data_IF_535130943549
#
_entry.id   IF_535130943549
#
_cell.length_a   1.000
_cell.length_b   1.000
_cell.length_c   1.000
_cell.angle_alpha   90.00
_cell.angle_beta   90.00
_cell.angle_gamma   90.00
#
_symmetry.space_group_name_H-M   'P 1'
#
loop_
_entity.id
_entity.type
_entity.pdbx_description
1 polymer ?
#
# COMPACT_ATOMS: atom_id res chain seq x y z
N UNK A 1 2.85 -9.10 0.16
CA UNK A 1 3.71 -7.38 -0.20
C UNK A 1 4.49 -7.68 -0.72
N UNK A 2 4.77 -8.58 -1.26
CA UNK A 2 5.87 -8.46 -2.69
C UNK A 2 4.96 -7.88 -4.05
N UNK A 3 4.13 -8.65 -3.74
CA UNK A 3 3.12 -8.16 -5.43
C UNK A 3 2.67 -6.89 -4.98
N UNK A 4 2.60 -6.58 -4.10
CA UNK A 4 2.28 -4.61 -4.00
C UNK A 4 3.13 -3.81 -4.35
N UNK A 5 4.69 -4.37 -4.05
CA UNK A 5 6.04 -3.59 -4.54
C UNK A 5 5.91 -3.31 -5.99
N UNK A 6 5.90 -4.82 -6.46
CA UNK A 6 5.75 -5.07 -8.06
C UNK A 6 4.96 -4.55 -8.79
N UNK A 7 3.90 -4.14 -8.38
CA UNK A 7 2.75 -3.68 -9.12
C UNK A 7 2.74 -1.73 -8.92
N UNK A 8 3.45 -1.04 -7.71
CA UNK A 8 3.76 -0.02 -7.57
C UNK A 8 5.29 0.18 -8.63
N UNK A 9 6.12 -1.04 -8.88
CA UNK A 9 7.02 -0.58 -9.54
C UNK A 9 7.03 -0.89 -11.06
N UNK A 10 5.81 -1.64 -11.57
CA UNK A 10 5.06 -1.51 -13.47
C UNK A 10 5.03 -0.14 -13.04
N UNK A 11 3.89 0.36 -12.14
CA UNK A 11 3.58 1.96 -12.40
C UNK A 11 4.71 3.07 -12.73
N UNK A 12 5.76 2.52 -12.15
CA UNK A 12 6.98 3.49 -12.28
C UNK A 12 7.59 3.04 -13.50
N UNK A 13 7.75 1.98 -14.02
CA UNK A 13 7.45 1.96 -15.66
C UNK A 13 7.00 2.56 -16.78
N UNK A 14 5.60 2.65 -16.35
CA UNK A 14 4.42 3.06 -16.87
C UNK A 14 4.97 4.59 -17.13
N UNK A 15 5.40 5.31 -16.20
CA UNK A 15 5.82 6.93 -15.95
C UNK A 15 7.41 7.17 -16.80
N UNK A 16 8.31 6.18 -17.18
CA UNK A 16 9.50 6.37 -17.75
C UNK A 16 10.43 6.10 -16.61
N UNK A 17 10.60 5.33 -15.36
CA UNK A 17 11.51 4.56 -14.80
C UNK A 17 11.61 3.57 -15.13
N UNK A 18 13.32 3.05 -14.62
CA UNK A 18 13.51 1.70 -15.04
C UNK A 18 13.20 0.80 -14.34
N UNK A 19 13.09 -0.36 -14.14
CA UNK A 19 12.40 -1.78 -13.58
C UNK A 19 13.26 -1.37 -12.10
N UNK A 20 14.53 -1.45 -12.24
CA UNK A 20 15.24 -1.45 -10.94
C UNK A 20 14.99 -0.26 -10.21
N UNK A 21 15.24 1.17 -10.80
CA UNK A 21 14.77 2.03 -10.17
C UNK A 21 13.35 2.70 -9.30
N UNK A 22 12.61 1.83 -10.21
CA UNK A 22 11.10 2.13 -10.20
C UNK A 22 10.45 0.67 -8.54
N UNK A 23 11.17 -0.61 -8.68
CA UNK A 23 11.65 -1.79 -7.69
C UNK A 23 11.92 -0.53 -6.17
N UNK A 24 13.14 -0.39 -6.15
CA UNK A 24 14.39 0.75 -5.06
C UNK A 24 13.03 1.43 -4.59
N UNK A 25 12.55 2.61 -5.12
CA UNK A 25 11.44 3.58 -4.69
C UNK A 25 10.30 2.97 -4.55
N UNK A 26 10.15 1.92 -4.89
CA UNK A 26 8.53 1.24 -4.24
C UNK A 26 8.79 0.52 -2.92
N UNK A 27 10.00 0.16 -2.33
CA UNK A 27 10.41 -0.86 -1.23
C UNK A 27 10.50 -0.01 -0.43
N UNK A 28 11.49 1.11 -1.17
CA UNK A 28 11.50 1.78 0.20
C UNK A 28 10.55 2.98 0.91
N UNK A 29 9.37 2.73 -0.11
CA UNK A 29 8.49 3.94 0.11
C UNK A 29 7.79 2.77 0.84
N UNK A 30 7.29 1.31 0.59
CA UNK A 30 6.29 0.28 1.47
C UNK A 30 7.42 0.13 3.23
N UNK A 31 8.67 0.15 2.98
CA UNK A 31 9.20 -0.28 4.53
C UNK A 31 9.23 1.32 4.93
N UNK A 32 9.25 2.48 4.70
CA UNK A 32 9.40 3.98 5.34
C UNK A 32 7.78 3.94 5.68
N UNK A 33 6.95 3.58 5.20
CA UNK A 33 5.35 3.56 5.59
C UNK A 33 5.00 2.69 6.67
N UNK A 34 5.85 1.84 6.52
CA UNK A 34 5.89 0.78 7.83
C UNK A 34 6.23 1.15 8.79
N UNK A 35 7.40 1.57 8.98
CA UNK A 35 8.14 2.22 10.23
C UNK A 35 7.20 3.52 10.53
N UNK A 36 6.84 4.17 9.76
CA UNK A 36 6.13 5.12 10.77
C UNK A 36 5.11 5.17 11.24
N UNK A 37 4.34 3.75 10.36
CA UNK A 37 2.80 2.89 11.29
C UNK A 37 3.35 2.58 12.69
N UNK A 38 4.25 2.07 12.60
CA UNK A 38 4.53 1.35 14.15
C UNK A 38 5.36 2.54 15.11
N UNK A 39 5.67 3.19 14.25
CA UNK A 39 6.48 4.92 15.54
C UNK A 39 5.36 5.24 15.91
N UNK A 40 4.69 5.87 15.37
CA UNK A 40 3.28 6.49 15.57
C UNK A 40 2.58 5.96 16.49
N UNK A 41 1.93 4.76 16.13
CA UNK A 41 1.51 3.75 16.94
C UNK A 41 1.47 4.12 18.38
N UNK A 42 3.11 4.21 19.37
CA UNK A 42 2.96 4.11 20.53
C UNK A 42 2.53 5.78 20.68
N UNK A 43 1.79 6.65 19.86
CA UNK A 43 1.05 7.79 20.36
C UNK A 43 -0.17 7.70 19.81
N UNK A 44 -0.55 5.66 19.72
CA UNK A 44 -2.00 6.08 19.54
C UNK A 44 -2.51 6.95 18.16
N UNK A 45 -2.13 6.99 17.77
CA UNK A 45 -2.19 7.57 15.83
C UNK A 45 -2.19 6.05 15.28
N UNK A 46 -3.37 5.91 14.71
CA UNK A 46 -3.74 4.58 13.40
C UNK A 46 -3.43 5.53 12.01
N UNK A 47 -3.38 4.50 11.27
CA UNK A 47 -3.28 4.15 9.54
C UNK A 47 -3.93 5.20 8.67
N UNK A 48 -5.01 5.34 9.14
CA UNK A 48 -5.98 6.44 9.21
C UNK A 48 -5.82 8.26 9.55
N UNK A 49 -5.28 8.19 10.34
CA UNK A 49 -4.95 9.43 10.55
C UNK A 49 -3.59 10.09 9.36
N UNK A 50 -2.70 9.06 9.53
CA UNK A 50 -1.55 9.38 8.58
C UNK A 50 -2.06 10.00 7.25
N UNK A 51 -2.83 9.11 7.05
CA UNK A 51 -3.88 8.83 5.24
C UNK A 51 -3.82 10.83 5.36
N UNK A 52 -5.00 11.34 6.10
CA UNK A 52 -5.75 12.32 6.69
C UNK A 52 -4.38 13.25 6.60
N UNK A 53 -3.34 13.28 7.20
CA UNK A 53 -1.87 14.71 7.44
C UNK A 53 -1.50 14.46 5.93
N UNK A 54 -1.46 13.19 5.04
CA UNK A 54 -0.98 13.45 3.97
C UNK A 54 -1.47 13.60 2.48
N UNK A 55 -3.59 13.90 2.79
CA UNK A 55 -3.71 14.27 1.68
C UNK A 55 -4.46 15.71 1.65
N UNK A 56 -4.23 16.46 1.19
CA UNK A 56 -4.19 18.04 0.67
C UNK A 56 -5.35 18.07 0.27
N UNK A 57 -6.69 19.07 0.03
CA UNK A 57 -7.56 19.53 -0.66
C UNK A 57 -7.36 19.59 -1.88
N UNK A 58 -8.15 18.60 -2.81
CA UNK A 58 -7.85 18.72 -4.45
C UNK A 58 -6.25 18.31 -4.87
N UNK A 59 -5.55 17.49 -4.04
CA UNK A 59 -3.97 17.20 -4.23
C UNK A 59 -3.93 15.85 -4.87
N UNK A 60 -2.68 15.92 -5.07
CA UNK A 60 -2.83 13.94 -6.11
C UNK A 60 -2.67 13.19 -5.12
N UNK A 61 -2.55 13.19 -3.91
CA UNK A 61 -2.84 11.86 -2.60
C UNK A 61 -4.19 11.39 -2.67
N UNK A 62 -4.76 12.39 -2.17
CA UNK A 62 -6.14 11.93 -2.23
C UNK A 62 -6.94 11.45 -3.64
N UNK A 63 -6.46 11.96 -4.69
CA UNK A 63 -7.16 11.52 -6.23
C UNK A 63 -6.40 10.10 -6.41
N UNK A 64 -5.60 9.85 -6.33
CA UNK A 64 -4.28 8.60 -5.95
C UNK A 64 -5.49 7.13 -4.59
N UNK A 65 -5.33 7.73 -3.63
CA UNK A 65 -6.39 7.16 -2.80
C UNK A 65 -7.69 6.76 -2.61
N UNK A 66 -8.58 7.86 -3.58
CA UNK A 66 -9.74 6.98 -4.09
C UNK A 66 -10.19 6.25 -5.35
N UNK A 67 -8.87 6.72 -6.45
CA UNK A 67 -8.96 5.87 -7.17
C UNK A 67 -8.28 4.70 -6.77
N UNK A 68 -7.50 3.91 -5.66
CA UNK A 68 -7.23 2.79 -5.22
C UNK A 68 -8.49 1.89 -4.78
N UNK A 69 -9.17 2.58 -3.95
CA UNK A 69 -10.34 2.40 -3.53
C UNK A 69 -11.24 1.96 -4.19
N UNK A 70 -11.62 2.67 -5.26
CA UNK A 70 -12.20 2.24 -6.29
C UNK A 70 -11.98 1.21 -7.31
N UNK A 71 -10.77 1.02 -7.29
CA UNK A 71 -10.13 -0.46 -8.01
C UNK A 71 -10.36 -1.51 -7.26
N UNK A 72 -10.51 -1.14 -6.15
CA UNK A 72 -10.95 -2.71 -4.98
C UNK A 72 -9.83 -2.91 -4.10
N UNK A 73 -8.77 -2.06 -3.92
CA UNK A 73 -7.54 -1.90 -3.11
C UNK A 73 -7.90 -3.13 -1.99
N UNK A 74 -8.58 -2.33 -0.72
CA UNK A 74 -9.05 -2.69 0.35
C UNK A 74 -9.19 -4.28 0.53
N UNK A 75 -10.71 -3.98 -1.08
CA UNK A 75 -11.17 -5.32 -0.36
C UNK A 75 -9.93 -6.81 -1.16
N UNK A 76 -9.55 -6.65 -2.28
CA UNK A 76 -8.74 -7.54 -2.52
C UNK A 76 -7.19 -7.74 -1.61
N UNK A 77 -6.92 -7.21 -0.32
CA UNK A 77 -5.95 -7.27 0.33
C UNK A 77 -6.56 -8.60 1.45
N UNK A 78 -8.31 -7.87 1.63
CA UNK A 78 -9.26 -9.08 2.52
C UNK A 78 -9.54 -9.80 2.05
N UNK A 79 -9.83 -9.78 0.57
CA UNK A 79 -9.74 -11.34 0.14
C UNK A 79 -8.50 -11.84 0.09
N UNK A 80 -7.73 -11.85 0.31
CA UNK A 80 -6.09 -12.89 0.15
C UNK A 80 -6.19 -13.04 1.15
N UNK A 81 -6.21 -12.80 2.35
CA UNK A 81 -6.16 -12.88 3.94
C UNK A 81 -7.43 -14.09 3.79
N UNK A 82 -8.46 -13.61 3.72
CA UNK A 82 -9.14 -15.06 3.84
C UNK A 82 -9.38 -16.15 2.88
N UNK A 83 -8.80 -15.80 1.46
CA UNK A 83 -8.28 -17.12 0.77
C UNK A 83 -7.41 -18.22 1.97
N UNK A 84 -6.45 -16.88 2.34
CA UNK A 84 -5.10 -17.54 2.87
C UNK A 84 -5.53 -18.43 4.67
N UNK A 85 -6.66 -17.80 4.54
CA UNK A 85 -6.68 -18.25 5.87
C UNK A 85 -7.23 -19.77 5.93
N UNK A 86 -8.56 -19.60 4.52
CA UNK A 86 -9.20 -20.45 4.28
C UNK A 86 -8.49 -21.79 3.55
N UNK A 87 -7.14 -21.43 3.19
CA UNK A 87 -6.75 -22.48 2.49
C UNK A 87 -5.69 -23.36 3.68
N UNK A 88 -5.08 -22.24 4.85
CA UNK A 88 -4.42 -22.80 6.10
C UNK A 88 -5.66 -23.86 6.73
N UNK A 89 -6.68 -23.85 6.82
CA UNK A 89 -7.88 -24.34 7.29
C UNK A 89 -7.97 -25.74 6.68
N UNK A 90 -7.94 -26.10 5.78
CA UNK A 90 -8.29 -27.06 4.56
C UNK A 90 -7.17 -28.07 4.45
N UNK A 91 -5.71 -27.49 5.20
CA UNK A 91 -4.70 -27.89 5.15
C UNK A 91 -4.11 -28.79 6.48
N UNK A 92 -5.16 -28.27 7.53
CA UNK A 92 -5.09 -28.81 8.69
C UNK A 92 -6.03 -30.07 9.34
#
# INVERSE_FOLDING_TARGET
MFQIIEALARAGVKYGLSKSQATTIAAQAVAGSASLVLDRAEDGIVPAQLIDQVCSPGGTTIAGLLASEEAGLSNALVAAVDAAVQRDGELR
#
